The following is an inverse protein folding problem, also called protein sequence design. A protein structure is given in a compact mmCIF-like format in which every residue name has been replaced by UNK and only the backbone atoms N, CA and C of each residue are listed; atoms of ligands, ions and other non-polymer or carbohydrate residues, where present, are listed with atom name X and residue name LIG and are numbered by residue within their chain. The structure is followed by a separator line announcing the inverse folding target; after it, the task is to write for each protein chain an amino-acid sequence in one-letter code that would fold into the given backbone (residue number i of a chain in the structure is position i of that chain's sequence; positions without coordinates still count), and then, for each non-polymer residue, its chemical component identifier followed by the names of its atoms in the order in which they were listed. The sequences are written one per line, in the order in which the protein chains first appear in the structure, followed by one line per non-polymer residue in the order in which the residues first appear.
data_IF_290945623914
#
_entry.id   IF_290945623914
#
_cell.length_a   1.000
_cell.length_b   1.000
_cell.length_c   1.000
_cell.angle_alpha   90.00
_cell.angle_beta   90.00
_cell.angle_gamma   90.00
#
_symmetry.space_group_name_H-M   'P 1'
#
loop_
_entity.id
_entity.type
_entity.pdbx_description
1 polymer ?
#
# COMPACT_ATOMS: atom_id res chain seq x y z
N UNK A 1 -36.35 19.62 29.64
CA UNK A 1 -35.67 18.27 30.20
C UNK A 1 -34.74 17.44 29.18
N UNK A 2 -34.11 17.57 28.54
CA UNK A 2 -33.70 16.84 27.15
C UNK A 2 -32.69 17.65 25.95
N UNK A 3 -31.45 17.32 26.39
CA UNK A 3 -30.37 17.09 25.29
C UNK A 3 -28.88 17.28 26.30
N UNK A 4 -28.34 16.29 26.32
CA UNK A 4 -27.15 16.09 26.58
C UNK A 4 -26.70 14.88 25.91
N UNK A 5 -27.27 14.52 24.72
CA UNK A 5 -26.48 12.89 24.15
C UNK A 5 -25.20 12.98 24.30
N UNK A 6 -24.52 11.88 24.75
CA UNK A 6 -22.83 12.04 25.23
C UNK A 6 -22.33 11.89 23.40
N UNK A 7 -21.23 12.90 23.19
CA UNK A 7 -20.46 12.79 21.72
C UNK A 7 -19.91 11.57 21.55
N UNK A 8 -19.88 10.97 22.03
CA UNK A 8 -19.51 9.40 21.64
C UNK A 8 -20.65 8.44 21.14
N UNK A 9 -21.89 9.17 21.58
CA UNK A 9 -22.84 7.97 20.76
C UNK A 9 -23.48 9.19 19.51
N UNK A 10 -22.76 10.19 19.48
CA UNK A 10 -23.08 11.10 18.29
C UNK A 10 -22.06 10.02 17.13
N UNK A 11 -20.92 9.62 16.86
CA UNK A 11 -19.96 8.86 16.18
C UNK A 11 -20.69 7.40 16.02
N UNK A 12 -21.20 7.09 16.79
CA UNK A 12 -21.89 5.95 16.18
C UNK A 12 -22.99 5.49 15.59
N UNK A 13 -24.25 6.62 15.66
CA UNK A 13 -25.09 6.87 14.89
C UNK A 13 -25.33 7.46 13.90
N UNK A 14 -24.55 7.74 13.36
CA UNK A 14 -24.19 8.53 11.36
C UNK A 14 -23.94 9.93 11.84
N UNK A 15 -23.25 10.69 10.35
CA UNK A 15 -22.77 11.51 10.29
C UNK A 15 -22.14 12.54 11.71
N UNK A 16 -20.67 11.65 12.22
CA UNK A 16 -19.24 12.58 12.57
C UNK A 16 -19.08 13.37 11.08
N UNK A 17 -19.32 14.55 11.56
CA UNK A 17 -18.77 15.56 10.37
C UNK A 17 -16.81 15.41 9.86
N UNK A 18 -16.63 15.64 9.07
CA UNK A 18 -15.24 15.20 8.40
C UNK A 18 -13.84 15.68 9.24
N UNK A 19 -14.33 16.90 9.93
CA UNK A 19 -13.52 17.58 11.50
C UNK A 19 -13.66 16.63 12.07
N UNK A 20 -14.33 16.04 12.37
CA UNK A 20 -14.16 15.09 13.93
C UNK A 20 -13.22 13.96 13.78
N UNK A 21 -13.10 13.73 12.49
CA UNK A 21 -12.09 12.47 12.03
C UNK A 21 -10.61 12.92 11.83
N UNK A 22 -10.40 13.85 11.68
CA UNK A 22 -9.02 14.90 11.32
C UNK A 22 -8.30 15.53 12.21
N UNK A 23 -7.17 15.90 13.01
CA UNK A 23 -6.73 16.55 13.30
C UNK A 23 -6.72 18.10 12.69
N UNK A 24 -6.61 19.37 12.94
CA UNK A 24 -6.33 20.18 12.71
C UNK A 24 -4.88 20.56 12.07
N UNK A 25 -4.81 20.58 10.85
CA UNK A 25 -3.46 21.14 10.26
C UNK A 25 -3.11 22.01 10.25
N UNK A 26 -1.72 21.66 11.30
CA UNK A 26 -0.60 22.69 11.46
C UNK A 26 -0.05 23.50 10.87
N UNK A 27 0.06 22.93 9.54
CA UNK A 27 1.71 23.43 8.82
C UNK A 27 0.59 24.17 8.04
N UNK A 28 1.54 25.37 7.54
CA UNK A 28 1.10 26.52 6.72
C UNK A 28 1.18 26.50 5.22
N UNK A 29 0.10 27.16 4.75
CA UNK A 29 0.19 26.59 2.96
C UNK A 29 1.65 27.03 2.46
N UNK A 30 1.84 25.96 1.59
CA UNK A 30 2.91 25.90 0.53
C UNK A 30 3.44 27.13 0.48
N UNK A 31 2.52 28.12 -0.46
CA UNK A 31 3.23 29.62 -0.75
C UNK A 31 3.52 30.14 0.50
N UNK A 32 2.99 30.12 1.74
CA UNK A 32 3.47 31.02 3.10
C UNK A 32 4.79 30.46 3.70
N UNK A 33 5.18 28.80 3.41
CA UNK A 33 6.04 28.13 3.78
C UNK A 33 7.28 28.71 3.04
N UNK A 34 7.11 28.44 1.98
CA UNK A 34 8.23 28.92 0.64
C UNK A 34 8.18 30.24 0.94
N UNK A 35 7.45 31.59 0.84
CA UNK A 35 7.93 32.83 1.72
C UNK A 35 9.09 32.98 2.80
N UNK A 36 8.30 32.73 3.88
CA UNK A 36 8.73 32.51 5.26
C UNK A 36 10.67 31.34 5.37
N UNK A 37 10.88 30.82 4.46
CA UNK A 37 11.98 29.93 3.64
C UNK A 37 13.01 31.16 2.72
N UNK A 38 12.11 31.54 2.20
CA UNK A 38 13.01 32.92 0.94
C UNK A 38 13.47 34.14 2.14
N UNK A 39 12.57 34.73 3.21
CA UNK A 39 12.73 35.92 3.52
C UNK A 39 13.89 35.92 4.92
N UNK A 40 14.69 34.58 5.56
CA UNK A 40 15.26 34.52 6.22
C UNK A 40 17.03 35.16 5.44
N UNK A 41 17.32 35.14 4.04
CA UNK A 41 17.69 35.56 3.26
C UNK A 41 18.23 37.17 3.04
N UNK A 42 17.11 37.47 3.76
CA UNK A 42 16.61 39.52 3.10
C UNK A 42 16.66 40.58 4.21
N UNK A 43 16.59 39.90 5.51
CA UNK A 43 16.37 40.78 6.26
C UNK A 43 16.44 41.05 7.97
N UNK A 44 17.83 41.43 8.35
CA UNK A 44 17.42 41.27 10.10
C UNK A 44 17.04 42.91 9.99
N UNK A 45 15.44 42.84 10.47
CA UNK A 45 15.39 44.61 11.73
C UNK A 45 14.35 44.16 11.99
N UNK A 46 14.26 44.43 13.07
CA UNK A 46 13.22 44.60 14.38
C UNK A 46 11.75 44.93 14.60
N UNK A 47 11.07 44.55 15.29
CA UNK A 47 10.82 44.10 16.80
C UNK A 47 9.33 44.23 17.09
N UNK A 48 8.06 43.55 17.66
CA UNK A 48 7.55 43.82 18.86
C UNK A 48 6.34 42.04 19.00
N UNK A 49 6.46 41.75 20.10
CA UNK A 49 5.44 41.60 21.06
C UNK A 49 4.43 40.56 20.15
N UNK A 50 4.62 39.33 20.68
CA UNK A 50 3.48 38.41 21.20
C UNK A 50 4.22 37.26 21.95
N UNK A 51 3.77 36.74 22.90
CA UNK A 51 4.86 35.50 23.95
C UNK A 51 4.11 34.06 23.07
N UNK A 52 5.33 33.91 21.88
CA UNK A 52 4.42 32.51 21.17
C UNK A 52 5.32 31.45 21.94
N UNK A 53 5.25 30.53 22.36
CA UNK A 53 6.23 29.36 22.86
C UNK A 53 7.26 29.45 21.89
N UNK A 54 8.69 29.65 22.40
CA UNK A 54 9.70 29.39 21.45
C UNK A 54 9.86 28.22 20.37
N UNK A 55 9.77 28.39 19.05
CA UNK A 55 10.34 27.57 17.88
C UNK A 55 12.02 26.69 18.67
N UNK A 56 11.67 25.75 18.60
CA UNK A 56 13.21 25.22 19.19
C UNK A 56 13.77 24.98 17.40
N UNK A 57 15.32 26.16 17.58
CA UNK A 57 15.58 25.86 16.59
C UNK A 57 16.30 24.51 15.69
N UNK A 58 15.36 24.34 14.64
CA UNK A 58 15.66 23.36 13.26
C UNK A 58 14.36 24.05 12.89
N UNK A 59 14.20 24.60 11.71
CA UNK A 59 13.06 25.30 10.86
C UNK A 59 14.28 25.30 9.42
N UNK A 60 14.58 24.35 9.17
CA UNK A 60 15.07 24.73 7.57
C UNK A 60 13.21 25.16 6.80
N UNK A 61 13.30 26.30 5.81
CA UNK A 61 12.24 26.24 4.64
C UNK A 61 11.87 25.14 4.19
N UNK A 62 10.92 25.31 2.77
CA UNK A 62 11.02 24.08 2.50
C UNK A 62 11.47 22.91 2.37
N UNK A 63 11.27 21.74 2.25
CA UNK A 63 12.28 20.43 2.00
C UNK A 63 12.46 19.79 0.93
N UNK A 64 12.64 20.85 0.07
CA UNK A 64 12.78 20.35 -1.57
C UNK A 64 13.65 21.74 -1.89
N UNK A 65 14.46 21.24 -2.55
CA UNK A 65 15.12 22.06 -3.73
C UNK A 65 14.46 22.34 -4.84
N UNK A 66 14.68 23.59 -5.79
CA UNK A 66 14.12 23.87 -6.32
C UNK A 66 14.07 22.70 -7.65
N UNK A 67 14.56 22.21 -8.11
CA UNK A 67 14.25 20.79 -8.86
C UNK A 67 13.31 19.72 -8.44
N UNK A 68 13.24 20.09 -7.15
CA UNK A 68 11.76 19.06 -6.06
C UNK A 68 12.61 17.90 -6.06
N UNK A 69 14.09 17.70 -5.71
CA UNK A 69 14.92 16.79 -4.52
C UNK A 69 14.56 17.16 -3.23
N UNK A 70 14.50 16.25 -2.48
CA UNK A 70 14.38 16.58 -1.29
C UNK A 70 16.34 17.03 0.14
N UNK A 71 15.81 18.02 0.55
CA UNK A 71 16.76 18.32 1.67
C UNK A 71 17.69 17.42 1.95
N UNK A 72 19.07 17.63 2.24
CA UNK A 72 19.67 15.99 2.73
C UNK A 72 19.66 15.98 4.02
N UNK A 73 18.80 17.09 5.13
CA UNK A 73 19.11 17.08 6.35
C UNK A 73 17.33 16.42 6.83
N UNK A 74 16.44 16.73 5.71
CA UNK A 74 14.88 16.07 5.73
C UNK A 74 15.41 14.53 5.27
N UNK A 75 15.98 14.25 4.11
CA UNK A 75 16.06 13.00 3.85
C UNK A 75 16.75 12.04 5.23
N UNK A 76 17.70 12.65 5.73
CA UNK A 76 18.41 12.22 6.92
C UNK A 76 16.95 12.07 8.39
N UNK A 77 17.10 12.39 8.48
CA UNK A 77 15.29 12.74 9.34
C UNK A 77 14.58 11.55 9.26
N UNK A 78 14.35 11.38 7.92
CA UNK A 78 13.19 10.58 7.57
C UNK A 78 13.94 9.04 7.07
N UNK A 79 15.11 9.08 7.26
CA UNK A 79 16.00 7.34 6.91
C UNK A 79 16.00 7.28 8.52
N UNK A 80 16.33 8.13 9.77
CA UNK A 80 16.61 7.83 10.96
C UNK A 80 14.73 7.38 11.77
N UNK A 81 14.05 7.98 11.38
CA UNK A 81 12.63 7.41 11.61
C UNK A 81 12.26 6.31 10.87
N UNK A 82 12.47 5.90 10.17
CA UNK A 82 12.49 4.46 9.19
C UNK A 82 12.95 3.34 9.88
N UNK A 83 14.67 3.77 10.53
CA UNK A 83 15.06 2.95 11.03
C UNK A 83 14.53 2.47 12.58
N UNK A 84 14.04 3.73 13.04
CA UNK A 84 13.13 3.68 14.77
C UNK A 84 12.18 2.92 14.64
N UNK A 85 11.15 3.34 13.80
CA UNK A 85 9.78 2.26 13.05
C UNK A 85 10.00 0.72 12.61
N UNK A 86 11.05 0.58 11.98
CA UNK A 86 11.33 -0.75 11.83
C UNK A 86 11.23 -1.64 12.95
N UNK A 87 12.53 -1.05 13.64
CA UNK A 87 12.72 -1.62 14.85
C UNK A 87 11.12 -1.84 15.84
N UNK A 88 10.62 -0.92 16.37
CA UNK A 88 9.14 -1.36 16.97
C UNK A 88 8.42 -2.24 16.25
N UNK A 89 8.50 -1.83 14.58
CA UNK A 89 7.98 -2.91 13.87
C UNK A 89 8.08 -4.15 14.38
N UNK A 90 9.22 -4.85 14.09
CA UNK A 90 9.84 -5.84 14.55
C UNK A 90 9.75 -6.55 15.86
N UNK A 91 9.83 -5.60 16.29
CA UNK A 91 8.94 -5.77 18.53
C UNK A 91 7.57 -6.56 18.00
N UNK A 92 7.14 -5.57 17.80
CA UNK A 92 5.47 -5.97 17.55
C UNK A 92 5.15 -7.41 16.67
N UNK A 93 5.89 -7.33 16.03
CA UNK A 93 5.62 -8.42 15.06
C UNK A 93 5.78 -9.78 15.87
N UNK A 94 6.53 -10.09 16.75
CA UNK A 94 6.56 -11.29 17.48
C UNK A 94 5.13 -11.91 18.01
N UNK A 95 4.57 -10.86 18.46
CA UNK A 95 3.00 -11.14 18.60
C UNK A 95 1.98 -10.92 17.82
N UNK A 96 2.37 -11.27 16.54
CA UNK A 96 1.56 -10.98 15.46
C UNK A 96 0.59 -12.38 15.15
N UNK A 97 -0.43 -12.46 14.30
CA UNK A 97 -0.89 -13.15 14.19
C UNK A 97 -0.16 -14.40 13.23
N UNK A 98 0.39 -15.43 13.62
CA UNK A 98 0.77 -16.17 12.95
C UNK A 98 0.29 -17.08 11.73
N UNK A 99 -0.52 -17.17 11.26
CA UNK A 99 -1.68 -17.59 10.47
C UNK A 99 -2.06 -16.64 9.23
N UNK A 100 -1.69 -15.18 9.97
CA UNK A 100 -2.36 -13.94 8.57
C UNK A 100 -1.07 -13.93 7.37
N UNK A 101 -0.91 -14.61 6.37
CA UNK A 101 -0.39 -14.80 4.98
C UNK A 101 -0.60 -13.49 4.06
N UNK A 102 -1.64 -13.11 4.74
CA UNK A 102 -2.00 -11.81 3.17
C UNK A 102 -0.95 -10.30 3.34
N UNK A 103 -1.14 -10.11 2.38
CA UNK A 103 -0.46 -8.81 2.03
C UNK A 103 -0.99 -7.49 2.47
N UNK A 104 -2.71 -7.54 3.03
CA UNK A 104 -3.19 -6.54 3.58
C UNK A 104 -2.79 -6.79 4.95
N UNK A 105 -2.56 -7.38 5.77
CA UNK A 105 -2.69 -7.15 7.34
C UNK A 105 -1.75 -8.08 7.92
N UNK A 106 -1.14 -9.34 6.90
CA UNK A 106 -0.23 -10.50 7.24
C UNK A 106 1.49 -10.63 6.90
N UNK A 107 1.67 -11.36 6.95
CA UNK A 107 3.69 -11.75 6.63
C UNK A 107 3.78 -10.98 5.44
N UNK A 108 2.94 -11.35 4.41
CA UNK A 108 3.20 -10.95 2.61
C UNK A 108 3.78 -9.59 2.68
N UNK A 109 2.33 -8.94 3.66
CA UNK A 109 2.77 -6.96 3.26
C UNK A 109 4.03 -6.86 4.24
N UNK A 110 4.67 -7.57 4.97
CA UNK A 110 5.84 -7.28 5.73
C UNK A 110 6.95 -7.68 4.71
N UNK A 111 6.79 -8.95 4.31
CA UNK A 111 7.99 -8.87 3.21
C UNK A 111 8.08 -7.89 2.09
N UNK A 112 6.99 -7.37 1.51
CA UNK A 112 6.73 -6.65 0.58
C UNK A 112 7.13 -5.40 1.11
N UNK A 113 7.17 -4.67 2.32
CA UNK A 113 8.45 -3.43 2.99
C UNK A 113 9.60 -3.95 2.67
N UNK A 114 9.95 -5.10 3.27
CA UNK A 114 11.36 -5.41 3.32
C UNK A 114 11.70 -5.12 1.62
N UNK A 115 10.92 -5.94 1.11
CA UNK A 115 11.34 -5.75 -1.04
C UNK A 115 11.60 -4.15 -1.45
N UNK A 116 10.41 -3.69 -0.69
CA UNK A 116 10.55 -1.83 -0.90
C UNK A 116 11.66 -1.59 -0.44
N UNK A 117 12.67 -1.51 0.95
CA UNK A 117 13.46 -0.77 1.67
C UNK A 117 14.38 -1.82 0.45
N UNK A 118 15.02 -2.79 0.07
CA UNK A 118 15.77 -3.43 -0.64
C UNK A 118 15.97 -2.36 -1.82
N UNK A 119 14.78 -2.04 -2.64
CA UNK A 119 14.62 -1.44 -3.95
C UNK A 119 15.34 0.17 -3.96
N UNK A 120 14.85 0.68 -2.68
CA UNK A 120 15.42 2.21 -2.37
C UNK A 120 16.75 2.42 -2.35
N UNK A 121 17.56 1.19 -0.36
CA UNK A 121 18.43 1.38 -0.52
C UNK A 121 20.44 0.44 -1.68
N UNK A 122 19.14 -0.69 -2.12
CA UNK A 122 19.96 -1.53 -2.62
C UNK A 122 21.01 -2.62 -1.34
N UNK A 123 20.45 -2.59 -0.25
CA UNK A 123 20.40 -3.34 0.79
C UNK A 123 20.28 -4.90 0.83
N UNK A 124 21.13 -5.66 0.59
CA UNK A 124 20.82 -7.22 0.31
C UNK A 124 20.01 -7.82 1.74
N UNK A 125 20.75 -7.35 2.55
CA UNK A 125 20.28 -7.85 3.98
C UNK A 125 18.56 -7.42 3.89
N UNK A 126 17.90 -6.18 3.41
CA UNK A 126 16.65 -6.41 3.43
C UNK A 126 15.98 -7.21 2.25
N UNK A 127 15.96 -7.57 1.29
CA UNK A 127 16.22 -8.68 0.07
C UNK A 127 16.11 -9.93 1.38
N UNK A 128 17.47 -10.53 1.72
CA UNK A 128 17.31 -12.06 2.54
C UNK A 128 16.07 -11.92 3.51
N UNK A 129 15.86 -10.63 4.31
CA UNK A 129 14.86 -10.38 5.44
C UNK A 129 13.54 -10.49 4.99
N UNK A 130 13.01 -10.26 3.22
CA UNK A 130 11.97 -10.18 2.61
C UNK A 130 11.67 -12.12 2.38
N UNK A 131 12.67 -12.41 1.69
CA UNK A 131 12.44 -13.88 1.57
C UNK A 131 12.50 -14.69 3.30
N UNK A 132 12.95 -14.36 4.21
CA UNK A 132 12.31 -14.77 5.10
C UNK A 132 10.90 -15.16 5.84
N UNK A 133 10.60 -13.66 5.34
CA UNK A 133 8.79 -13.74 5.75
C UNK A 133 8.05 -14.52 4.39
N UNK A 134 8.24 -14.43 3.35
CA UNK A 134 7.61 -14.72 2.31
C UNK A 134 8.01 -16.00 2.40
N UNK A 135 8.95 -16.83 2.49
CA UNK A 135 9.08 -18.30 2.57
C UNK A 135 8.11 -18.85 3.74
N UNK A 136 7.85 -18.44 4.62
CA UNK A 136 6.72 -18.82 5.12
C UNK A 136 5.41 -18.50 5.31
N UNK A 137 4.78 -17.64 4.37
CA UNK A 137 3.80 -17.74 3.88
C UNK A 137 3.12 -18.27 2.32
N UNK A 138 4.28 -18.74 1.51
CA UNK A 138 4.27 -19.79 0.71
C UNK A 138 4.13 -21.65 1.25
N UNK A 139 4.27 -21.52 2.22
CA UNK A 139 3.87 -22.97 2.94
C UNK A 139 2.32 -22.67 3.55
N UNK A 140 1.77 -21.68 3.33
CA UNK A 140 0.55 -21.74 4.47
C UNK A 140 -0.59 -20.97 3.55
N UNK A 141 -0.50 -21.40 1.92
CA UNK A 141 -1.68 -20.89 1.48
C UNK A 141 -2.56 -21.30 1.45
N UNK A 142 -3.70 -20.50 1.52
CA UNK A 142 -5.07 -20.88 2.13
C UNK A 142 -5.67 -21.11 1.41
N UNK A 143 -6.10 -21.33 -0.25
CA UNK A 143 -6.73 -21.92 -1.00
C UNK A 143 -8.03 -20.83 -1.26
N UNK A 144 -8.26 -19.82 -0.48
CA UNK A 144 -9.56 -19.77 -0.64
C UNK A 144 -9.57 -18.06 -0.82
N UNK A 145 -9.08 -17.37 -1.42
CA UNK A 145 -8.74 -15.83 -1.73
C UNK A 145 -8.19 -15.92 -3.43
N UNK A 146 -8.04 -15.04 -4.01
CA UNK A 146 -7.41 -15.37 -5.34
C UNK A 146 -6.61 -13.53 -5.28
N UNK A 147 -6.45 -12.64 -4.53
CA UNK A 147 -6.08 -11.19 -4.65
C UNK A 147 -5.08 -11.32 -4.17
N UNK A 148 -3.99 -10.36 -4.60
CA UNK A 148 -2.72 -10.06 -3.93
C UNK A 148 -2.95 -9.45 -3.11
N UNK A 149 -4.02 -8.60 -2.22
CA UNK A 149 -3.98 -8.31 -0.97
C UNK A 149 -4.20 -9.31 0.33
N UNK A 150 -5.66 -10.11 0.13
CA UNK A 150 -6.54 -10.81 0.70
C UNK A 150 -5.96 -12.11 0.60
N UNK A 151 -5.38 -12.86 -0.47
CA UNK A 151 -5.28 -13.86 -0.94
C UNK A 151 -4.22 -14.37 -1.35
N UNK A 152 -3.99 -15.63 -1.74
CA UNK A 152 -2.14 -16.65 -2.31
C UNK A 152 -2.10 -16.07 -3.17
N UNK A 153 -2.42 -14.99 -4.03
CA UNK A 153 -1.66 -14.24 -5.16
C UNK A 153 -0.85 -13.25 -4.99
N UNK A 154 -1.11 -12.84 -3.22
CA UNK A 154 -0.27 -11.70 -2.70
C UNK A 154 1.12 -12.73 -2.66
N UNK A 155 1.34 -13.72 -1.62
CA UNK A 155 2.29 -14.67 -0.98
C UNK A 155 3.30 -14.82 -2.89
N UNK A 156 2.21 -15.41 -4.27
CA UNK A 156 2.96 -16.08 -4.37
C UNK A 156 3.69 -15.14 -5.70
N UNK A 157 3.29 -13.81 -6.04
CA UNK A 157 3.71 -13.00 -6.33
C UNK A 157 4.61 -11.95 -6.13
N UNK A 158 4.54 -11.83 -4.59
CA UNK A 158 5.64 -11.48 -3.91
C UNK A 158 6.61 -12.34 -4.14
N UNK A 159 6.25 -13.81 -3.77
CA UNK A 159 7.73 -14.89 -3.67
C UNK A 159 8.74 -14.22 -4.97
N UNK A 160 7.79 -14.81 -6.36
CA UNK A 160 8.22 -15.11 -7.48
C UNK A 160 9.00 -13.58 -7.63
N UNK A 161 8.89 -12.53 -7.35
CA UNK A 161 9.82 -10.98 -7.53
C UNK A 161 10.93 -11.39 -6.53
N UNK A 162 10.54 -11.62 -5.46
CA UNK A 162 11.65 -12.35 -4.46
C UNK A 162 12.76 -12.64 -5.10
N UNK A 163 12.61 -14.04 -5.47
CA UNK A 163 13.32 -15.65 -6.26
C UNK A 163 13.96 -14.38 -7.25
N UNK A 164 13.26 -14.43 -8.04
CA UNK A 164 13.95 -13.96 -9.54
C UNK A 164 14.89 -12.57 -9.19
N UNK A 165 14.70 -11.72 -7.98
CA UNK A 165 15.82 -10.78 -7.73
C UNK A 165 17.05 -11.50 -7.26
N UNK A 166 16.78 -12.80 -6.39
CA UNK A 166 17.75 -13.38 -5.78
C UNK A 166 18.60 -14.39 -6.77
N UNK A 167 18.05 -14.66 -7.88
CA UNK A 167 18.52 -15.50 -9.55
C UNK A 167 18.47 -16.75 -8.77
N UNK A 168 16.47 -17.18 -8.45
CA UNK A 168 16.66 -18.36 -7.70
C UNK A 168 15.39 -18.88 -9.04
N UNK A 169 15.77 -19.04 -10.53
CA UNK A 169 14.91 -18.76 -11.57
C UNK A 169 13.59 -19.88 -11.35
N UNK A 170 14.24 -20.82 -10.74
CA UNK A 170 13.18 -22.57 -10.29
C UNK A 170 12.26 -21.80 -9.60
N UNK A 171 12.42 -21.30 -8.34
CA UNK A 171 11.36 -21.12 -7.00
C UNK A 171 10.33 -19.60 -7.97
N UNK A 172 10.92 -19.15 -8.55
CA UNK A 172 10.29 -17.67 -9.29
C UNK A 172 9.37 -18.66 -10.14
N UNK A 173 9.41 -19.51 -10.99
CA UNK A 173 8.70 -19.98 -12.18
C UNK A 173 7.58 -21.13 -11.32
N UNK A 174 7.60 -21.55 -10.45
CA UNK A 174 7.04 -22.35 -9.44
C UNK A 174 6.09 -21.37 -8.96
N UNK A 175 6.92 -20.12 -8.36
CA UNK A 175 5.40 -18.91 -7.84
C UNK A 175 4.74 -18.86 -9.14
N UNK A 176 4.88 -18.03 -10.14
CA UNK A 176 4.47 -17.87 -11.04
C UNK A 176 3.24 -19.02 -11.75
N UNK A 177 3.77 -20.28 -11.61
CA UNK A 177 2.97 -21.34 -12.17
C UNK A 177 1.80 -21.76 -11.44
N UNK A 178 2.13 -21.50 -10.17
CA UNK A 178 0.76 -21.45 -8.99
C UNK A 178 -0.22 -20.57 -8.86
N UNK A 179 0.38 -19.30 -9.48
CA UNK A 179 -0.40 -17.74 -9.47
C UNK A 179 -1.52 -18.19 -10.42
N UNK A 180 -0.80 -18.74 -11.88
CA UNK A 180 -1.15 -18.93 -12.67
C UNK A 180 -2.78 -20.01 -12.48
N UNK A 181 -2.68 -21.50 -12.06
CA UNK A 181 -3.53 -22.11 -11.97
C UNK A 181 -4.72 -21.59 -11.67
N UNK A 182 -4.81 -20.94 -10.16
CA UNK A 182 -5.94 -19.90 -9.94
C UNK A 182 -6.66 -19.07 -10.85
N UNK A 183 -6.39 -18.73 -11.92
CA UNK A 183 -6.83 -18.24 -13.35
C UNK A 183 -7.88 -18.65 -13.52
N UNK A 184 -8.19 -19.83 -13.66
CA UNK A 184 -9.71 -21.03 -14.39
C UNK A 184 -10.55 -20.05 -13.24
N UNK A 185 -10.72 -20.02 -11.46
CA UNK A 185 -11.46 -19.52 -10.79
C UNK A 185 -11.65 -18.37 -11.10
N UNK A 186 -11.26 -17.28 -11.67
CA UNK A 186 -11.01 -15.64 -11.74
C UNK A 186 -11.90 -15.85 -13.20
N UNK A 187 -11.34 -16.24 -14.13
CA UNK A 187 -12.03 -15.81 -15.51
C UNK A 187 -13.63 -16.43 -15.60
N UNK A 188 -13.86 -17.79 -15.01
CA UNK A 188 -14.92 -18.48 -14.79
C UNK A 188 -16.43 -17.61 -14.97
N UNK A 189 -17.32 -17.70 -15.87
CA UNK A 189 -18.32 -16.85 -16.07
C UNK A 189 -19.47 -17.02 -14.72
N UNK A 190 -19.27 -18.29 -14.32
CA UNK A 190 -20.49 -18.85 -13.03
C UNK A 190 -19.33 -17.96 -11.48
N UNK A 191 -18.16 -17.14 -11.97
CA UNK A 191 -17.88 -17.06 -10.66
C UNK A 191 -18.43 -16.07 -10.00
N UNK A 192 -18.65 -16.60 -8.79
CA UNK A 192 -19.51 -14.89 -7.58
C UNK A 192 -18.11 -14.25 -7.15
N UNK A 193 -17.06 -14.01 -7.94
CA UNK A 193 -15.74 -13.50 -7.48
C UNK A 193 -16.58 -11.96 -7.94
N UNK A 194 -16.31 -10.85 -6.67
CA UNK A 194 -16.51 -9.71 -7.06
C UNK A 194 -15.39 -8.68 -7.89
N UNK A 195 -15.76 -7.34 -8.25
CA UNK A 195 -15.11 -6.61 -9.43
C UNK A 195 -13.92 -5.72 -8.80
N UNK A 196 -14.00 -5.83 -7.12
CA UNK A 196 -12.84 -4.88 -6.53
C UNK A 196 -11.44 -5.19 -6.11
N UNK A 197 -11.18 -4.22 -5.42
CA UNK A 197 -9.27 -4.73 -5.15
C UNK A 197 -8.99 -5.96 -3.85
N UNK A 198 -9.74 -6.03 -3.36
CA UNK A 198 -9.31 -6.65 -1.84
C UNK A 198 -10.08 -8.32 -2.17
N UNK A 199 -10.89 -8.54 -2.89
CA UNK A 199 -11.79 -10.01 -2.71
C UNK A 199 -11.84 -10.07 -4.56
N UNK A 200 -11.80 -9.54 -5.20
CA UNK A 200 -12.52 -9.23 -6.37
C UNK A 200 -11.29 -9.25 -7.86
N UNK A 201 -11.36 -9.65 -8.78
CA UNK A 201 -11.11 -10.17 -9.96
C UNK A 201 -9.66 -8.69 -10.24
N UNK A 202 -9.98 -7.43 -10.14
CA UNK A 202 -9.19 -6.60 -9.67
C UNK A 202 -7.86 -6.77 -8.98
N UNK A 203 -8.03 -7.30 -7.72
CA UNK A 203 -7.26 -7.97 -7.04
C UNK A 203 -6.15 -8.83 -7.59
N UNK A 204 -6.75 -9.85 -8.49
CA UNK A 204 -5.74 -11.16 -9.16
C UNK A 204 -5.00 -10.25 -10.21
N UNK A 205 -5.93 -9.37 -11.22
CA UNK A 205 -5.28 -8.60 -12.09
C UNK A 205 -3.71 -7.69 -11.71
N UNK A 206 -4.61 -7.20 -10.30
CA UNK A 206 -2.86 -6.19 -9.88
C UNK A 206 -1.77 -7.71 -10.02
N UNK A 207 -2.13 -8.98 -9.62
CA UNK A 207 -0.73 -9.82 -9.16
C UNK A 207 -0.01 -9.86 -10.64
N UNK A 208 -0.59 -9.77 -11.53
CA UNK A 208 -0.52 -10.50 -13.06
C UNK A 208 0.44 -9.01 -13.29
N UNK A 209 -0.04 -7.75 -13.49
CA UNK A 209 1.01 -6.30 -13.72
C UNK A 209 1.91 -6.30 -12.83
N UNK A 210 1.97 -7.00 -11.55
CA UNK A 210 2.59 -6.42 -10.62
C UNK A 210 4.19 -7.38 -10.85
N UNK A 211 3.66 -8.93 -11.67
CA UNK A 211 4.83 -9.78 -11.85
C UNK A 211 5.08 -8.78 -13.63
N UNK A 212 4.61 -8.96 -14.45
CA UNK A 212 5.29 -8.02 -15.87
C UNK A 212 5.67 -6.63 -15.49
N UNK A 213 5.96 -5.98 -14.33
CA UNK A 213 6.47 -4.61 -13.90
C UNK A 213 7.57 -5.04 -13.18
N UNK A 214 7.48 -6.09 -12.33
CA UNK A 214 8.49 -6.34 -11.62
C UNK A 214 10.01 -7.06 -12.00
N UNK A 215 9.47 -8.54 -12.85
CA UNK A 215 10.71 -9.15 -13.26
C UNK A 215 10.43 -8.93 -14.51
N UNK A 216 9.59 -8.45 -15.54
CA UNK A 216 9.87 -8.10 -16.74
C UNK A 216 8.68 -7.98 -17.83
N UNK A 217 8.29 -7.26 -18.92
CA UNK A 217 7.69 -7.72 -19.99
C UNK A 217 7.62 -9.08 -20.07
N UNK A 218 5.90 -9.55 -20.24
CA UNK A 218 5.93 -10.80 -20.60
C UNK A 218 5.99 -11.88 -19.71
N UNK A 219 6.44 -11.52 -18.90
CA UNK A 219 6.38 -12.78 -17.99
C UNK A 219 5.57 -13.42 -17.50
N UNK A 220 4.26 -12.93 -17.36
CA UNK A 220 2.86 -13.00 -17.80
C UNK A 220 2.33 -12.85 -18.90
N UNK A 221 1.63 -13.91 -19.62
CA UNK A 221 1.50 -13.75 -21.17
C UNK A 221 -0.15 -12.97 -20.80
N UNK A 222 0.13 -11.82 -22.47
CA UNK A 222 -0.94 -11.06 -22.61
C UNK A 222 -2.62 -11.67 -22.52
N UNK A 223 -2.61 -12.45 -22.99
CA UNK A 223 -3.73 -13.68 -23.19
C UNK A 223 -4.42 -13.89 -21.58
N UNK A 224 -3.53 -14.00 -20.83
CA UNK A 224 -4.29 -13.94 -19.55
C UNK A 224 -4.69 -12.93 -18.99
N UNK A 225 -4.14 -11.91 -19.07
CA UNK A 225 -4.59 -10.64 -18.42
C UNK A 225 -6.05 -10.24 -19.80
N UNK A 226 -5.41 -10.48 -20.74
CA UNK A 226 -7.14 -9.88 -21.61
C UNK A 226 -8.05 -10.84 -21.29
N UNK A 227 -7.73 -11.94 -20.89
CA UNK A 227 -9.02 -12.92 -20.36
C UNK A 227 -9.65 -12.53 -19.27
N UNK A 228 -9.09 -11.89 -18.00
CA UNK A 228 -9.31 -11.40 -16.73
C UNK A 228 -10.23 -10.06 -17.12
N UNK A 229 -9.79 -9.12 -18.00
CA UNK A 229 -10.23 -7.95 -18.07
C UNK A 229 -11.42 -8.40 -19.41
N UNK A 230 -11.80 -8.89 -19.71
CA UNK A 230 -12.81 -9.54 -20.41
C UNK A 230 -14.31 -10.34 -19.77
N UNK A 231 -13.47 -10.62 -18.45
CA UNK A 231 -14.26 -11.68 -17.43
C UNK A 231 -14.93 -10.64 -16.41
N UNK A 232 -14.25 -9.54 -16.32
CA UNK A 232 -14.63 -8.27 -15.59
C UNK A 232 -15.62 -7.66 -16.19
N UNK A 233 -15.30 -7.55 -18.11
CA UNK A 233 -16.35 -6.23 -18.56
C UNK A 233 -17.72 -7.19 -19.04
N UNK A 234 -17.96 -8.60 -19.27
CA UNK A 234 -19.02 -9.31 -19.25
C UNK A 234 -20.16 -9.31 -18.30
N UNK A 235 -19.50 -9.83 -16.78
CA UNK A 235 -19.85 -9.36 -16.03
C UNK A 235 -20.82 -8.68 -15.60
N UNK A 236 -19.88 -7.26 -16.04
CA UNK A 236 -20.61 -5.67 -15.72
C UNK A 236 -21.82 -5.42 -16.72
N UNK A 237 -21.64 -6.10 -17.69
CA UNK A 237 -22.61 -5.88 -18.90
C UNK A 237 -23.94 -6.63 -18.71
N UNK A 238 -23.46 -7.99 -18.36
CA UNK A 238 -24.65 -9.27 -17.96
C UNK A 238 -26.10 -8.34 -16.40
N UNK A 239 -25.06 -7.49 -15.18
CA UNK A 239 -25.68 -7.11 -14.36
C UNK A 239 -26.15 -5.53 -14.87
N UNK A 240 -25.99 -5.31 -15.69
CA UNK A 240 -26.24 -3.98 -16.49
C UNK A 240 -27.72 -4.09 -17.24
N UNK A 241 -27.68 -5.18 -17.91
CA UNK A 241 -28.73 -5.68 -18.70
C UNK A 241 -29.91 -6.23 -17.74
N UNK A 242 -29.61 -6.98 -16.48
CA UNK A 242 -30.93 -7.47 -15.28
C UNK A 242 -31.11 -6.19 -14.71
N UNK A 243 -30.53 -5.56 -14.34
CA UNK A 243 -30.73 -4.34 -13.78
C UNK A 243 -32.01 -3.71 -14.72
N UNK A 244 -31.85 -3.20 -16.01
CA UNK A 244 -32.61 -2.71 -16.58
C UNK A 244 -34.14 -3.44 -17.26
N UNK A 245 -33.32 -4.79 -17.04
CA UNK A 245 -34.79 -5.50 -17.28
C UNK A 245 -35.30 -5.99 -16.01
N UNK A 246 -34.81 -5.51 -14.51
CA UNK A 246 -35.81 -5.21 -13.61
C UNK A 246 -36.55 -4.19 -13.19
N UNK A 247 -35.88 -2.81 -13.54
CA UNK A 247 -36.58 -1.55 -13.91
C UNK A 247 -37.70 -1.57 -14.73
N UNK A 248 -37.97 -1.93 -15.36
CA UNK A 248 -39.11 -2.11 -16.89
C UNK A 248 -40.30 -3.12 -16.51
N UNK A 249 -40.57 -4.18 -15.14
CA UNK A 249 -41.55 -4.54 -14.31
C UNK A 249 -41.95 -3.29 -13.32
#
# INVERSE_FOLDING_TARGET
MGETMSKRLKLHLGEAEMEERSFPNPFPDYEAAAASGAGLVAGAAEESGHVCPLPTTDDPGLPFHPNGKIVPNFVKRIQTKIKDLLQQMEEGLKTADPHDCSAYTGWTGIALLYLQLYRVTGDQTYLLRSLDYVKRTLRNLSGRRVTFLCGDAGPLAVGAVIYHKLKSECESQECITKLLQMHRTVVCQESELPDEMLYGRAGYLYALLYLNTEIGPGTVGETAIKEVLWAYWTYRCSKLADNVQLLKR
#
